data_IF_085057611713
#
_entry.id   IF_085057611713
#
_cell.length_a   1.000
_cell.length_b   1.000
_cell.length_c   1.000
_cell.angle_alpha   90.00
_cell.angle_beta   90.00
_cell.angle_gamma   90.00
#
_symmetry.space_group_name_H-M   'P 1'
#
loop_
_entity.id
_entity.type
_entity.pdbx_description
1 polymer ?
#
# COMPACT_ATOMS: atom_id res chain seq x y z
N UNK A 1 -76.66 15.95 4.86
CA UNK A 1 -75.05 16.14 5.44
C UNK A 1 -74.57 15.13 6.26
N UNK A 2 -73.04 14.27 5.28
CA UNK A 2 -72.19 14.04 5.75
C UNK A 2 -71.31 13.95 4.80
N UNK A 3 -69.98 14.56 4.31
CA UNK A 3 -69.10 14.45 3.28
C UNK A 3 -68.01 13.13 3.95
N UNK A 4 -68.40 12.67 2.91
CA UNK A 4 -66.69 11.01 3.09
C UNK A 4 -66.13 11.69 2.24
N UNK A 5 -64.87 13.09 2.51
CA UNK A 5 -63.72 13.20 2.25
C UNK A 5 -62.75 12.35 2.72
N UNK A 6 -62.29 10.84 3.15
CA UNK A 6 -61.67 10.07 4.07
C UNK A 6 -61.01 9.40 2.99
N UNK A 7 -60.81 8.70 1.81
CA UNK A 7 -60.30 7.98 1.20
C UNK A 7 -59.22 8.51 0.39
N UNK A 8 -59.10 9.50 -0.09
CA UNK A 8 -57.95 10.62 -0.88
C UNK A 8 -57.15 10.88 -0.51
N UNK A 9 -56.59 11.05 1.03
CA UNK A 9 -56.21 11.35 1.58
C UNK A 9 -54.50 10.58 1.74
N UNK A 10 -54.92 9.11 2.05
CA UNK A 10 -53.92 7.87 2.15
C UNK A 10 -53.21 7.60 0.76
N UNK A 11 -53.82 7.50 -0.27
CA UNK A 11 -53.62 7.70 -1.81
C UNK A 11 -52.60 8.86 -2.07
N UNK A 12 -52.48 10.02 -1.51
CA UNK A 12 -51.07 11.07 -2.03
C UNK A 12 -49.79 11.07 -1.27
N UNK A 13 -50.23 10.58 0.14
CA UNK A 13 -48.97 9.63 0.85
C UNK A 13 -48.43 9.05 -0.05
N UNK A 14 -48.79 7.74 -0.50
CA UNK A 14 -48.01 6.83 -1.14
C UNK A 14 -47.06 7.43 -1.87
N UNK A 15 -47.60 7.98 -3.11
CA UNK A 15 -46.78 8.61 -4.04
C UNK A 15 -45.28 9.35 -3.82
N UNK A 16 -45.79 10.08 -2.26
CA UNK A 16 -45.03 11.07 -1.94
C UNK A 16 -43.64 10.28 -1.70
N UNK A 17 -43.52 9.39 -0.72
CA UNK A 17 -42.68 8.19 -0.55
C UNK A 17 -41.71 7.67 -1.61
N UNK A 18 -42.64 7.27 -3.00
CA UNK A 18 -41.72 7.23 -4.38
C UNK A 18 -40.81 7.76 -5.05
N UNK A 19 -41.43 8.97 -4.40
CA UNK A 19 -40.81 10.20 -5.17
C UNK A 19 -39.26 10.26 -4.75
N UNK A 20 -38.99 10.21 -3.33
CA UNK A 20 -38.11 10.33 -2.53
C UNK A 20 -36.88 9.25 -2.32
N UNK A 21 -37.47 7.92 -3.27
CA UNK A 21 -36.81 6.78 -3.57
C UNK A 21 -36.05 7.13 -5.21
N UNK A 22 -36.61 7.80 -5.98
CA UNK A 22 -36.09 8.43 -6.87
C UNK A 22 -35.50 8.87 -7.07
N UNK A 23 -34.78 9.90 -6.10
CA UNK A 23 -34.30 11.03 -6.03
C UNK A 23 -32.91 10.82 -4.87
N UNK A 24 -32.93 9.94 -4.27
CA UNK A 24 -31.39 9.53 -3.48
C UNK A 24 -30.54 8.84 -4.82
N UNK A 25 -31.11 8.40 -5.80
CA UNK A 25 -30.00 8.05 -6.96
C UNK A 25 -29.58 9.79 -7.59
N UNK A 26 -29.01 10.44 -6.18
CA UNK A 26 -28.69 11.67 -6.96
C UNK A 26 -27.09 11.06 -7.85
N UNK A 27 -27.31 11.41 -9.03
CA UNK A 27 -25.70 10.94 -9.51
C UNK A 27 -24.75 12.12 -8.69
N UNK A 28 -24.22 11.74 -7.63
CA UNK A 28 -23.45 12.21 -6.82
C UNK A 28 -22.53 11.87 -7.47
N UNK A 29 -21.32 12.20 -7.92
CA UNK A 29 -19.96 11.64 -8.64
C UNK A 29 -18.84 11.30 -7.71
N UNK A 30 -19.41 9.91 -7.36
CA UNK A 30 -18.94 8.70 -6.72
C UNK A 30 -17.51 8.42 -7.79
N UNK A 31 -16.68 9.07 -6.99
CA UNK A 31 -15.22 9.55 -7.10
C UNK A 31 -14.52 7.92 -7.02
N UNK A 32 -14.53 6.90 -8.10
CA UNK A 32 -13.97 6.01 -7.86
C UNK A 32 -12.82 5.75 -7.55
N UNK A 33 -12.90 5.21 -6.44
CA UNK A 33 -11.12 4.85 -5.98
C UNK A 33 -9.79 4.19 -6.87
N UNK A 34 -9.12 4.54 -7.23
CA UNK A 34 -8.45 4.04 -8.41
C UNK A 34 -7.26 3.46 -7.61
N UNK A 35 -6.61 2.64 -8.46
CA UNK A 35 -4.96 2.05 -7.78
C UNK A 35 -4.42 1.91 -9.17
N UNK A 36 -2.72 1.59 -8.32
CA UNK A 36 -1.87 0.93 -9.55
C UNK A 36 -1.00 -0.30 -8.71
N UNK A 37 -0.44 -1.08 -9.49
CA UNK A 37 0.65 -2.16 -8.91
C UNK A 37 2.03 -1.76 -9.55
N UNK A 38 2.72 -1.49 -9.02
CA UNK A 38 4.10 -1.90 -9.81
C UNK A 38 4.97 -2.80 -8.84
N UNK A 39 5.27 -3.51 -9.63
CA UNK A 39 6.51 -4.81 -9.12
C UNK A 39 7.60 -4.27 -9.70
N UNK A 40 8.71 -4.79 -8.92
CA UNK A 40 9.78 -4.10 -8.50
C UNK A 40 10.97 -5.66 -8.31
N UNK A 41 11.35 -6.04 -9.10
CA UNK A 41 12.78 -6.48 -9.28
C UNK A 41 14.22 -6.47 -8.83
N UNK A 42 14.81 -7.09 -7.76
CA UNK A 42 15.74 -6.19 -6.78
C UNK A 42 16.79 -7.38 -6.84
N UNK A 43 17.64 -6.99 -7.63
CA UNK A 43 19.10 -8.37 -7.67
C UNK A 43 20.28 -8.14 -6.79
N UNK A 44 20.82 -9.00 -6.54
CA UNK A 44 22.02 -9.04 -5.20
C UNK A 44 22.98 -8.19 -5.45
N UNK A 45 23.40 -7.66 -6.96
CA UNK A 45 24.45 -6.93 -7.36
C UNK A 45 24.12 -5.47 -7.35
N UNK A 46 22.82 -4.94 -6.92
CA UNK A 46 22.23 -3.70 -7.42
C UNK A 46 22.08 -2.91 -6.25
N UNK A 47 22.65 -3.52 -4.85
CA UNK A 47 22.37 -3.03 -3.39
C UNK A 47 23.76 -2.03 -3.17
N UNK A 48 23.74 -0.91 -2.76
CA UNK A 48 24.67 -0.36 -2.31
C UNK A 48 24.67 0.40 -1.11
N UNK A 49 25.56 0.32 -0.23
CA UNK A 49 26.15 0.19 1.14
C UNK A 49 25.91 1.83 0.97
N UNK A 50 24.82 2.69 1.78
CA UNK A 50 24.73 4.12 2.60
C UNK A 50 25.43 4.22 3.79
N UNK A 51 26.70 4.27 3.94
CA UNK A 51 27.53 4.73 4.78
C UNK A 51 26.92 6.01 5.91
N UNK A 52 25.82 6.64 5.90
CA UNK A 52 25.71 7.76 6.55
C UNK A 52 24.27 7.13 6.89
N UNK A 53 23.77 6.23 6.56
CA UNK A 53 22.01 5.36 6.53
C UNK A 53 22.40 4.23 7.55
N UNK A 54 23.67 3.70 7.53
CA UNK A 54 24.23 2.60 7.48
C UNK A 54 23.36 0.91 7.17
N UNK A 55 22.90 1.09 6.04
CA UNK A 55 22.07 0.11 5.44
C UNK A 55 22.57 0.29 4.08
N UNK A 56 21.43 -0.95 3.28
CA UNK A 56 22.02 -0.87 1.82
C UNK A 56 20.64 -0.47 1.44
N UNK A 57 21.04 -0.19 0.26
CA UNK A 57 19.79 0.73 -0.87
C UNK A 57 19.87 0.42 -2.20
N UNK A 58 18.83 0.64 -2.40
CA UNK A 58 18.76 0.38 -3.94
C UNK A 58 17.18 1.51 -4.53
N UNK A 59 17.72 2.55 -5.16
CA UNK A 59 16.68 3.44 -5.93
C UNK A 59 16.33 2.80 -7.12
N UNK A 60 14.92 3.12 -7.49
CA UNK A 60 13.78 2.51 -8.56
C UNK A 60 12.81 3.68 -9.14
N UNK A 61 13.09 3.59 -9.96
CA UNK A 61 11.83 4.81 -10.78
C UNK A 61 10.67 4.49 -10.26
N UNK A 62 9.83 5.02 -10.04
CA UNK A 62 8.23 5.12 -9.35
C UNK A 62 7.54 5.02 -11.12
N UNK A 63 6.75 3.70 -11.45
CA UNK A 63 5.71 4.45 -12.99
C UNK A 63 4.74 5.26 -12.52
N UNK A 64 4.43 5.49 -11.52
CA UNK A 64 3.33 6.36 -11.62
C UNK A 64 3.15 6.81 -9.87
N UNK A 65 3.49 8.04 -9.61
CA UNK A 65 3.11 8.12 -8.29
C UNK A 65 3.09 10.30 -8.85
N UNK A 66 1.74 10.87 -8.48
CA UNK A 66 1.76 12.24 -8.15
C UNK A 66 1.41 12.77 -6.55
N UNK A 67 1.36 14.16 -6.64
CA UNK A 67 1.41 14.59 -5.62
C UNK A 67 -0.07 14.38 -4.62
N UNK A 68 -1.16 14.02 -5.31
CA UNK A 68 -2.49 13.90 -4.84
C UNK A 68 -2.24 12.77 -4.24
N UNK A 69 -1.93 10.93 -4.98
CA UNK A 69 -1.58 9.98 -4.03
C UNK A 69 -0.51 9.89 -3.12
N UNK A 70 0.68 10.65 -2.88
CA UNK A 70 1.55 11.14 -2.24
C UNK A 70 0.74 11.75 -0.39
N UNK A 71 0.14 12.50 -0.89
CA UNK A 71 -0.62 13.71 -0.21
C UNK A 71 -1.88 13.44 0.78
N UNK A 72 -2.95 12.09 -0.30
CA UNK A 72 -3.93 11.86 0.09
C UNK A 72 -4.18 10.47 -0.28
N UNK A 73 -3.57 9.86 -0.93
CA UNK A 73 -3.83 8.32 -1.41
C UNK A 73 -3.17 7.45 -0.34
N UNK A 74 -2.75 6.34 -0.58
CA UNK A 74 -2.07 4.93 -0.19
C UNK A 74 -1.34 4.81 -1.00
N UNK A 75 0.34 4.41 -0.15
CA UNK A 75 0.86 3.60 -0.80
C UNK A 75 1.58 2.12 -0.17
N UNK A 76 1.12 1.35 -0.27
CA UNK A 76 1.54 0.58 0.22
C UNK A 76 2.48 -1.11 -0.16
N UNK A 77 3.57 -1.00 0.34
CA UNK A 77 4.72 -1.93 0.43
C UNK A 77 4.49 -3.71 0.30
N UNK A 78 5.07 -4.38 -0.33
CA UNK A 78 4.52 -6.25 -0.15
C UNK A 78 6.20 -6.15 0.06
N UNK A 79 7.01 -7.07 0.30
CA UNK A 79 7.70 -8.49 0.23
C UNK A 79 7.29 -9.48 -0.31
N UNK A 80 8.09 -10.78 -1.52
CA UNK A 80 7.39 -11.48 -1.57
C UNK A 80 8.34 -12.75 -1.08
N UNK A 81 8.84 -13.77 -0.16
CA UNK A 81 9.51 -14.23 0.40
C UNK A 81 9.26 -15.75 -0.13
N UNK A 82 10.54 -16.44 -0.37
CA UNK A 82 10.77 -17.89 -0.46
C UNK A 82 10.63 -18.14 -2.06
N UNK A 83 10.24 -19.30 -2.80
CA UNK A 83 9.91 -19.89 -3.92
C UNK A 83 8.74 -19.68 -4.68
N UNK A 84 8.69 -18.92 -5.62
CA UNK A 84 7.27 -18.30 -6.84
C UNK A 84 6.63 -20.14 -6.96
N UNK A 85 5.53 -20.12 -6.42
CA UNK A 85 4.46 -21.71 -6.58
C UNK A 85 5.08 -22.80 -5.94
N UNK A 86 5.71 -22.53 -4.73
CA UNK A 86 6.59 -23.33 -4.02
C UNK A 86 6.02 -23.29 -1.99
N UNK A 87 6.57 -22.32 -1.88
CA UNK A 87 6.42 -21.81 -0.10
C UNK A 87 6.49 -20.44 -0.13
N UNK A 88 6.37 -19.56 -1.51
CA UNK A 88 5.98 -18.22 -1.36
C UNK A 88 5.17 -17.56 -0.81
N UNK A 89 5.71 -16.77 0.22
CA UNK A 89 4.69 -15.89 1.16
C UNK A 89 4.78 -14.42 0.77
N UNK A 90 3.67 -13.43 0.57
CA UNK A 90 3.97 -12.14 0.73
C UNK A 90 3.72 -11.74 2.01
N UNK A 91 4.88 -10.57 2.43
CA UNK A 91 4.35 -10.08 3.32
C UNK A 91 4.52 -8.55 3.47
N UNK A 92 3.36 -7.46 4.25
CA UNK A 92 3.81 -6.12 4.33
C UNK A 92 4.80 -5.66 4.74
N UNK A 93 5.57 -4.83 4.19
CA UNK A 93 6.26 -4.13 4.47
C UNK A 93 6.38 -2.80 5.64
N UNK A 94 7.07 -2.48 6.51
CA UNK A 94 8.54 -2.57 6.55
C UNK A 94 8.27 -4.12 6.96
N UNK A 95 9.20 -5.21 6.86
CA UNK A 95 9.15 -6.61 7.29
C UNK A 95 10.31 -6.53 8.04
N UNK A 96 10.45 -6.97 9.24
CA UNK A 96 11.55 -7.29 10.14
C UNK A 96 11.77 -8.81 10.66
N UNK A 97 12.96 -9.21 10.73
CA UNK A 97 13.35 -10.52 11.03
C UNK A 97 14.29 -10.59 12.25
N UNK A 98 14.23 -11.36 13.15
CA UNK A 98 15.38 -11.36 14.73
C UNK A 98 16.03 -12.98 14.17
N UNK A 99 17.45 -12.74 14.80
CA UNK A 99 17.95 -14.15 14.42
C UNK A 99 18.97 -14.21 15.94
N UNK A 100 18.73 -15.58 16.70
CA UNK A 100 19.79 -15.77 17.69
C UNK A 100 20.86 -15.91 17.07
N UNK A 101 21.91 -15.15 17.13
CA UNK A 101 23.71 -15.65 17.39
C UNK A 101 24.24 -16.67 18.72
N UNK A 102 25.24 -17.56 17.72
CA UNK A 102 25.46 -18.48 18.02
C UNK A 102 26.16 -17.65 19.51
N UNK A 103 26.35 -17.01 20.05
CA UNK A 103 27.25 -15.74 20.98
C UNK A 103 25.91 -15.74 22.44
N UNK A 104 24.62 -16.27 21.86
CA UNK A 104 23.57 -15.66 22.63
C UNK A 104 22.70 -14.67 22.53
N UNK A 105 23.69 -13.36 21.34
CA UNK A 105 22.79 -12.00 21.13
C UNK A 105 21.81 -12.57 19.97
N UNK A 106 20.87 -11.29 19.78
CA UNK A 106 19.79 -11.00 18.63
C UNK A 106 20.62 -10.30 17.48
N UNK A 107 20.70 -10.31 16.49
CA UNK A 107 20.50 -9.53 15.58
C UNK A 107 19.26 -9.01 14.81
N UNK A 108 18.77 -8.29 14.97
CA UNK A 108 17.54 -7.79 13.52
C UNK A 108 18.07 -7.21 12.18
N UNK A 109 16.82 -7.45 11.10
CA UNK A 109 17.35 -6.67 10.06
C UNK A 109 15.88 -6.50 9.92
N UNK A 110 16.07 -5.53 9.06
CA UNK A 110 14.14 -4.77 8.88
C UNK A 110 14.62 -4.57 7.15
N UNK A 111 13.66 -4.82 6.41
CA UNK A 111 13.89 -4.65 4.70
C UNK A 111 12.48 -3.39 4.79
N UNK A 112 12.48 -2.63 4.17
CA UNK A 112 11.47 -1.61 4.20
C UNK A 112 11.76 -0.95 3.11
N UNK A 113 11.18 0.63 2.59
CA UNK A 113 11.03 1.80 1.38
C UNK A 113 10.72 2.49 1.72
N UNK A 114 11.27 3.95 1.42
CA UNK A 114 11.16 5.14 1.19
C UNK A 114 10.67 5.59 0.20
N UNK A 115 9.83 6.54 -0.48
CA UNK A 115 9.15 6.93 -1.18
C UNK A 115 9.29 8.54 -1.77
N UNK A 116 9.14 9.20 -3.02
CA UNK A 116 9.15 10.33 -3.10
C UNK A 116 8.27 11.01 -4.40
N UNK A 117 7.25 11.82 -4.39
CA UNK A 117 6.47 12.42 -5.36
C UNK A 117 7.54 13.35 -6.27
N UNK A 118 8.57 14.44 -5.39
CA UNK A 118 9.46 15.32 -5.98
C UNK A 118 10.13 14.15 -6.96
N UNK A 119 10.48 13.80 -6.89
CA UNK A 119 11.84 12.80 -7.53
C UNK A 119 11.16 11.40 -8.27
N UNK A 120 9.74 11.44 -7.91
CA UNK A 120 9.41 10.16 -8.11
C UNK A 120 10.08 8.70 -7.95
N UNK A 121 10.74 8.61 -6.82
CA UNK A 121 11.18 7.25 -6.89
C UNK A 121 11.03 6.73 -5.54
N UNK A 122 11.25 5.04 -5.21
CA UNK A 122 11.82 4.66 -4.44
C UNK A 122 12.88 3.91 -4.15
N UNK A 123 13.09 4.06 -2.88
CA UNK A 123 14.50 3.43 -2.26
C UNK A 123 13.78 2.56 -1.38
N UNK A 124 14.25 1.32 -2.20
CA UNK A 124 14.06 0.01 -1.26
C UNK A 124 15.69 0.09 -0.24
N UNK A 125 15.34 -0.37 1.51
CA UNK A 125 16.54 -0.87 2.11
C UNK A 125 16.53 -1.91 2.79
N UNK A 126 17.50 -2.52 3.28
CA UNK A 126 18.34 -3.28 3.86
C UNK A 126 18.47 -2.94 5.24
N UNK A 127 18.02 -2.74 6.66
CA UNK A 127 18.93 -2.52 7.36
C UNK A 127 19.40 -3.07 8.48
N UNK A 128 20.54 -3.47 8.74
CA UNK A 128 20.55 -4.38 10.47
C UNK A 128 20.71 -3.52 11.73
N UNK A 129 20.33 -4.14 12.35
CA UNK A 129 19.80 -3.41 13.91
C UNK A 129 21.09 -2.80 14.85
N UNK A 130 22.42 -3.23 14.16
CA UNK A 130 23.81 -3.35 14.59
C UNK A 130 24.27 -1.88 13.70
N UNK A 131 23.75 -1.80 12.71
CA UNK A 131 24.39 0.04 11.38
C UNK A 131 26.13 -1.09 10.80
N UNK A 132 26.05 -2.34 11.00
CA UNK A 132 27.51 -3.04 10.42
C UNK A 132 27.31 -3.54 8.97
N UNK A 133 28.15 -3.81 8.05
CA UNK A 133 27.71 -3.95 6.71
C UNK A 133 28.16 -5.36 6.66
N UNK A 134 26.86 -5.89 6.20
CA UNK A 134 26.67 -7.21 6.08
C UNK A 134 26.72 -7.44 4.92
N UNK A 135 27.43 -8.28 3.93
CA UNK A 135 27.64 -8.40 2.21
C UNK A 135 26.68 -9.76 2.43
N UNK A 136 26.23 -10.18 2.84
CA UNK A 136 25.31 -11.64 2.75
C UNK A 136 23.89 -11.28 2.85
N UNK A 137 23.45 -9.86 3.61
CA UNK A 137 22.46 -8.94 3.17
C UNK A 137 21.75 -9.20 1.88
N UNK A 138 22.64 -8.72 0.82
CA UNK A 138 22.78 -8.42 -0.20
C UNK A 138 22.20 -9.82 -1.20
N UNK A 139 20.65 -10.08 -0.97
CA UNK A 139 20.03 -10.94 -1.84
C UNK A 139 19.10 -10.40 -2.86
N UNK A 140 18.67 -11.25 -3.62
CA UNK A 140 17.56 -10.58 -4.67
C UNK A 140 16.17 -10.54 -3.74
N UNK A 141 15.30 -9.56 -4.07
CA UNK A 141 13.98 -9.15 -3.52
C UNK A 141 12.98 -9.01 -4.90
N UNK A 142 11.39 -9.50 -4.47
CA UNK A 142 10.70 -9.26 -5.35
C UNK A 142 9.77 -8.24 -4.39
N UNK A 143 9.71 -7.28 -4.74
CA UNK A 143 8.83 -6.06 -4.29
C UNK A 143 7.53 -5.78 -4.74
N UNK A 144 6.86 -5.15 -4.28
CA UNK A 144 5.05 -4.57 -4.83
C UNK A 144 5.07 -3.49 -3.84
N UNK A 145 4.77 -2.32 -4.92
CA UNK A 145 4.08 -1.31 -4.12
C UNK A 145 2.15 -1.25 -5.01
N UNK A 146 1.57 -0.99 -4.14
CA UNK A 146 0.04 -1.15 -4.19
C UNK A 146 -0.22 0.67 -3.95
N UNK A 147 -0.89 1.41 -5.07
CA UNK A 147 -1.24 3.01 -4.65
C UNK A 147 -2.90 2.83 -4.91
N UNK A 148 -3.22 3.62 -4.15
CA UNK A 148 -4.73 3.43 -4.32
C UNK A 148 -4.97 5.19 -3.53
N UNK A 149 -6.05 5.50 -4.69
CA UNK A 149 -6.41 7.11 -4.33
C UNK A 149 -7.42 7.21 -4.83
#
# INVERSE_FOLDING_TARGET
>A
MKRKLFPYFFAGLLFVGIGFFASSCSDDDITETAWDIQDYEVNASEWSWNPAKRRWEVVKQMKYIDEFIYESGAVIGYVFLGVQNQDEVQTQLPYTISILLDDGSVFTETVGYEYSSLTNRVTFYIQPSDGIQDMAAKVYYQFRLVLIW
#
